data_IF_165991812885
#
_entry.id   IF_165991812885
#
_cell.length_a   1.000
_cell.length_b   1.000
_cell.length_c   1.000
_cell.angle_alpha   90.00
_cell.angle_beta   90.00
_cell.angle_gamma   90.00
#
_symmetry.space_group_name_H-M   'P 1'
#
loop_
_entity.id
_entity.type
_entity.pdbx_description
1 polymer ?
#
# COMPACT_ATOMS: atom_id res chain seq x y z
N UNK A 1 19.46 -1.11 -10.93
CA UNK A 1 19.22 -1.48 -9.01
C UNK A 1 18.19 -2.26 -8.91
N UNK A 2 17.95 -3.11 -9.23
CA UNK A 2 16.93 -3.91 -8.49
C UNK A 2 16.69 -4.18 -7.31
N UNK A 3 16.56 -3.78 -5.85
CA UNK A 3 17.07 -4.21 -5.06
C UNK A 3 15.87 -5.48 -4.23
N UNK A 4 15.88 -6.89 -4.33
CA UNK A 4 15.09 -7.58 -3.76
C UNK A 4 14.75 -7.76 -5.01
N UNK A 5 15.36 -9.60 -6.09
CA UNK A 5 14.53 -10.58 -6.56
C UNK A 5 12.97 -10.85 -6.36
N UNK A 6 12.31 -10.15 -5.99
CA UNK A 6 10.88 -10.23 -5.64
C UNK A 6 9.98 -10.08 -7.23
N UNK A 7 9.95 -11.48 -8.17
CA UNK A 7 9.42 -11.46 -9.22
C UNK A 7 7.82 -11.09 -9.14
N UNK A 8 7.45 -10.09 -9.83
CA UNK A 8 5.96 -9.18 -9.01
C UNK A 8 5.15 -9.99 -9.82
N UNK A 9 5.35 -10.69 -11.07
CA UNK A 9 4.37 -11.36 -12.16
C UNK A 9 4.15 -12.73 -11.05
N UNK A 10 3.08 -12.77 -10.20
CA UNK A 10 1.72 -12.69 -10.67
C UNK A 10 0.67 -12.37 -9.55
N UNK A 11 0.86 -12.96 -7.87
CA UNK A 11 -0.23 -12.49 -6.91
C UNK A 11 0.17 -11.70 -5.65
N UNK A 12 1.50 -10.70 -5.48
CA UNK A 12 1.90 -10.08 -4.31
C UNK A 12 1.78 -8.63 -4.36
N UNK A 13 1.37 -8.25 -3.01
CA UNK A 13 1.26 -6.62 -2.74
C UNK A 13 2.73 -6.46 -3.91
N UNK A 14 2.07 -5.12 -4.96
CA UNK A 14 3.07 -4.41 -5.33
C UNK A 14 3.13 -3.00 -4.46
N UNK A 15 4.40 -2.63 -3.44
CA UNK A 15 4.15 -1.35 -2.85
C UNK A 15 5.43 -0.11 -3.54
N UNK A 16 5.18 0.75 -4.16
CA UNK A 16 6.15 2.04 -4.06
C UNK A 16 5.70 2.92 -3.02
N UNK A 17 7.19 3.31 -2.65
CA UNK A 17 7.44 4.65 -1.90
C UNK A 17 8.34 5.76 -2.43
N UNK A 18 7.83 7.17 -2.56
CA UNK A 18 8.23 8.01 -3.30
C UNK A 18 8.19 9.12 -2.38
N UNK A 19 9.24 9.70 -1.97
CA UNK A 19 9.62 10.88 -1.30
C UNK A 19 9.19 12.39 -1.44
N UNK A 20 8.85 12.89 -1.30
CA UNK A 20 8.59 14.65 -1.50
C UNK A 20 8.58 15.64 -1.04
N UNK A 21 9.63 15.75 -0.42
CA UNK A 21 10.36 16.80 0.74
C UNK A 21 9.50 17.32 1.70
N UNK A 22 8.82 16.15 2.17
CA UNK A 22 7.61 16.74 2.75
C UNK A 22 6.56 15.42 3.33
N UNK A 23 6.42 14.90 1.81
CA UNK A 23 5.44 13.47 2.36
C UNK A 23 6.30 12.73 2.00
N UNK A 24 5.90 11.57 2.03
CA UNK A 24 6.11 9.95 1.47
C UNK A 24 4.89 10.05 1.11
N UNK A 25 4.83 9.39 -0.22
CA UNK A 25 3.78 8.83 -0.90
C UNK A 25 3.85 6.95 -1.16
N UNK A 26 3.10 6.32 -0.82
CA UNK A 26 2.79 5.04 -1.00
C UNK A 26 1.60 4.96 -2.21
N UNK A 27 1.99 3.68 -3.06
CA UNK A 27 1.11 3.40 -4.26
C UNK A 27 1.03 1.99 -4.00
N UNK A 28 -0.22 1.38 -3.30
CA UNK A 28 -0.26 0.02 -3.21
C UNK A 28 -1.41 -0.65 -3.93
N UNK A 29 -1.03 -1.71 -4.53
CA UNK A 29 -2.21 -2.41 -5.62
C UNK A 29 -1.82 -4.20 -5.94
N UNK A 30 -2.28 -4.74 -6.41
CA UNK A 30 -1.95 -6.20 -7.49
C UNK A 30 -1.72 -5.78 -8.64
N UNK A 31 -0.56 -6.13 -8.58
CA UNK A 31 0.12 -5.77 -10.00
C UNK A 31 0.80 -4.75 -10.42
N UNK A 32 0.60 -3.83 -11.56
CA UNK A 32 1.21 -2.58 -11.52
C UNK A 32 0.42 -1.22 -11.98
N UNK A 33 -0.77 -2.09 -11.28
CA UNK A 33 -1.69 -0.35 -10.61
C UNK A 33 -2.37 -0.58 -10.01
N UNK A 34 -1.88 0.58 -9.15
CA UNK A 34 -2.03 1.07 -7.57
C UNK A 34 -3.76 1.49 -7.65
N UNK A 35 -4.17 0.88 -6.90
CA UNK A 35 -5.40 0.99 -6.15
C UNK A 35 -5.75 1.43 -4.94
N UNK A 36 -4.49 1.93 -4.10
CA UNK A 36 -4.52 2.35 -2.90
C UNK A 36 -3.24 3.80 -3.11
N UNK A 37 -3.32 4.75 -3.48
CA UNK A 37 -2.44 5.94 -3.37
C UNK A 37 -2.35 7.09 -2.46
N UNK A 38 -1.50 6.98 -1.14
CA UNK A 38 -2.13 8.24 0.09
C UNK A 38 -0.62 8.64 0.22
N UNK A 39 -0.81 9.84 0.38
CA UNK A 39 0.82 10.66 0.97
C UNK A 39 0.77 11.23 2.69
N UNK A 40 1.69 10.70 3.44
CA UNK A 40 1.96 10.78 4.50
C UNK A 40 3.00 11.80 4.60
N UNK A 41 2.24 12.75 5.56
CA UNK A 41 4.00 13.76 5.92
C UNK A 41 3.82 13.37 7.77
N UNK A 42 4.73 12.82 8.18
CA UNK A 42 5.28 12.49 9.51
C UNK A 42 5.18 13.73 10.49
N UNK A 43 5.96 14.95 10.07
CA UNK A 43 5.60 15.64 11.27
C UNK A 43 4.57 16.61 11.94
N UNK A 44 3.77 16.59 10.39
CA UNK A 44 2.26 17.32 10.59
C UNK A 44 1.62 16.26 10.81
N UNK A 45 1.94 15.06 11.12
CA UNK A 45 0.62 13.55 11.26
C UNK A 45 -0.31 13.68 9.63
N UNK A 46 -0.34 14.55 8.56
CA UNK A 46 -1.51 14.34 7.81
C UNK A 46 -1.39 13.41 6.92
N UNK A 47 -2.64 12.85 6.79
CA UNK A 47 -2.39 11.87 5.46
C UNK A 47 -3.58 12.38 4.18
N UNK A 48 -2.94 12.23 3.71
CA UNK A 48 -3.89 12.79 2.19
C UNK A 48 -3.86 11.53 1.10
N UNK A 49 -5.48 11.08 0.89
CA UNK A 49 -6.19 10.08 -0.23
C UNK A 49 -6.04 10.42 -1.20
N UNK A 50 -5.02 10.04 -2.32
CA UNK A 50 -5.20 10.70 -3.56
C UNK A 50 -5.43 9.88 -4.81
N UNK A 51 -6.13 8.33 -3.99
CA UNK A 51 -6.42 7.29 -4.91
C UNK A 51 -7.24 6.45 -3.94
N UNK A 52 -8.32 5.59 -4.01
CA UNK A 52 -8.86 4.53 -3.24
C UNK A 52 -10.11 4.36 -3.68
N UNK A 53 -9.55 3.15 -4.93
CA UNK A 53 -10.16 2.41 -5.58
C UNK A 53 -10.79 1.34 -4.98
N UNK A 54 -12.16 0.15 -5.29
CA UNK A 54 -12.24 -1.04 -5.06
C UNK A 54 -11.02 -2.45 -5.30
N UNK A 55 -10.44 -3.23 -4.62
CA UNK A 55 -9.78 -3.54 -4.62
C UNK A 55 -10.12 -5.11 -3.86
N UNK A 56 -11.17 -5.52 -4.91
CA UNK A 56 -11.31 -7.41 -4.47
C UNK A 56 -9.82 -7.94 -3.89
N UNK A 57 -10.38 -8.67 -2.68
CA UNK A 57 -9.14 -9.83 -2.25
C UNK A 57 -7.89 -8.66 -1.53
N UNK A 58 -7.80 -7.73 -1.43
CA UNK A 58 -6.97 -6.84 -0.63
C UNK A 58 -6.24 -7.38 0.72
N UNK A 59 -6.92 -8.04 1.60
CA UNK A 59 -6.77 -8.43 2.63
C UNK A 59 -6.11 -9.82 2.05
N UNK A 60 -6.56 -10.79 1.67
CA UNK A 60 -5.98 -12.05 1.27
C UNK A 60 -4.49 -11.28 0.27
N UNK A 61 -4.54 -10.69 -0.81
CA UNK A 61 -3.09 -10.33 -0.94
C UNK A 61 -2.17 -9.82 0.08
N UNK A 62 -2.57 -9.03 0.77
CA UNK A 62 -1.86 -8.32 1.56
C UNK A 62 -1.15 -9.57 2.79
N UNK A 63 -1.93 -10.56 3.51
CA UNK A 63 -1.98 -11.43 4.13
C UNK A 63 -0.84 -12.58 3.36
N UNK A 64 -0.98 -13.14 2.45
CA UNK A 64 -0.25 -13.68 1.93
C UNK A 64 1.36 -12.96 1.44
N UNK A 65 1.46 -12.15 1.32
CA UNK A 65 2.58 -10.83 0.86
C UNK A 65 3.60 -11.12 2.42
N UNK A 66 2.78 -11.06 3.53
CA UNK A 66 3.21 -10.96 4.83
C UNK A 66 3.53 -12.53 5.42
N UNK A 67 2.73 -12.84 4.93
CA UNK A 67 3.14 -14.69 5.29
C UNK A 67 4.42 -14.81 4.54
N UNK A 68 4.53 -14.44 3.15
CA UNK A 68 5.76 -14.84 2.36
C UNK A 68 7.33 -13.54 3.34
N UNK A 69 6.86 -13.03 3.48
CA UNK A 69 7.85 -11.97 4.06
C UNK A 69 8.71 -12.91 5.14
N UNK A 70 7.54 -13.51 6.30
CA UNK A 70 7.91 -13.63 7.34
C UNK A 70 8.80 -15.25 7.40
N UNK A 71 8.39 -15.52 6.05
CA UNK A 71 9.16 -17.06 5.83
C UNK A 71 10.38 -16.52 5.12
N UNK A 72 10.37 -16.16 4.81
CA UNK A 72 12.18 -15.86 4.38
C UNK A 72 12.77 -14.60 5.34
N UNK A 73 12.14 -14.26 6.42
CA UNK A 73 12.61 -13.74 7.56
C UNK A 73 13.03 -14.84 8.61
N UNK A 74 12.46 -15.92 8.67
CA UNK A 74 12.54 -16.93 9.58
C UNK A 74 13.86 -17.64 8.85
N UNK A 75 14.18 -17.77 7.31
CA UNK A 75 15.21 -18.48 6.95
C UNK A 75 16.68 -17.23 7.26
N UNK A 76 16.30 -16.29 7.07
CA UNK A 76 17.53 -15.06 7.03
C UNK A 76 17.98 -14.73 8.75
N UNK A 77 17.38 -15.84 9.60
CA UNK A 77 17.58 -15.20 10.93
C UNK A 77 17.24 -13.73 11.74
N UNK A 78 16.12 -13.32 10.88
CA UNK A 78 16.00 -11.95 11.30
C UNK A 78 13.75 -12.06 11.43
N UNK A 79 13.80 -12.68 11.84
CA UNK A 79 12.42 -12.98 11.96
C UNK A 79 11.49 -11.89 13.23
N UNK A 80 12.38 -12.04 14.23
CA UNK A 80 12.35 -11.00 15.47
C UNK A 80 12.10 -9.57 14.80
N UNK A 81 13.04 -9.10 13.94
CA UNK A 81 12.95 -7.43 13.87
C UNK A 81 11.83 -7.88 12.75
N UNK A 82 11.50 -8.43 12.03
CA UNK A 82 10.02 -8.49 11.32
C UNK A 82 8.59 -8.53 11.87
N UNK A 83 8.75 -9.08 12.85
CA UNK A 83 7.43 -9.66 13.85
C UNK A 83 7.63 -8.65 14.68
N UNK A 84 8.37 -8.01 15.13
CA UNK A 84 8.76 -6.26 16.29
C UNK A 84 7.99 -5.41 15.68
N UNK A 85 8.75 -5.20 13.93
CA UNK A 85 7.99 -4.29 13.13
C UNK A 85 6.39 -4.19 12.91
N UNK A 86 5.99 -5.68 12.59
CA UNK A 86 4.46 -5.62 12.36
C UNK A 86 3.34 -5.30 13.25
N UNK A 87 4.24 -5.91 14.68
CA UNK A 87 3.58 -5.91 15.96
C UNK A 87 3.16 -4.25 15.79
N UNK A 88 4.23 -3.61 15.70
CA UNK A 88 4.19 -2.10 15.60
C UNK A 88 3.19 -1.38 15.04
N UNK A 89 3.32 -1.91 13.49
CA UNK A 89 2.53 -1.13 12.70
C UNK A 89 1.18 -1.91 12.83
N UNK A 90 0.84 -2.83 13.38
CA UNK A 90 -0.93 -2.86 13.95
C UNK A 90 -1.17 -2.52 15.15
N UNK A 91 -0.39 -1.44 15.97
CA UNK A 91 -0.75 -0.53 16.70
C UNK A 91 -1.51 0.51 16.31
N UNK A 92 -2.71 0.83 17.03
CA UNK A 92 -3.85 1.93 16.51
C UNK A 92 -3.03 3.16 16.97
N UNK A 93 -2.83 4.00 16.11
CA UNK A 93 -2.69 6.13 16.23
C UNK A 93 -3.09 6.25 17.81
N UNK A 94 -2.16 5.97 18.62
CA UNK A 94 -2.07 6.91 19.99
C UNK A 94 -3.05 8.81 19.82
N UNK A 95 -2.08 9.37 18.53
CA UNK A 95 -2.25 10.70 18.46
C UNK A 95 -3.40 11.10 17.19
N UNK A 96 -4.46 11.73 17.61
CA UNK A 96 -4.97 12.49 16.51
C UNK A 96 -4.44 12.60 14.65
N UNK A 97 -4.89 11.78 13.31
CA UNK A 97 -4.23 12.43 12.40
C UNK A 97 -5.24 13.09 11.58
N UNK A 98 -4.45 14.19 10.70
CA UNK A 98 -5.56 14.80 9.95
C UNK A 98 -6.05 14.05 8.87
N UNK A 99 -6.84 13.54 8.15
CA UNK A 99 -7.24 13.17 6.89
C UNK A 99 -7.79 13.77 6.18
N UNK A 100 -7.29 14.31 4.79
CA UNK A 100 -7.65 14.54 3.72
C UNK A 100 -7.82 13.68 2.42
N UNK A 101 -9.46 13.80 1.93
CA UNK A 101 -9.70 12.79 0.89
C UNK A 101 -9.80 13.47 -0.38
N UNK A 102 -8.99 13.45 -1.72
CA UNK A 102 -8.90 14.42 -2.51
C UNK A 102 -10.21 13.77 -3.70
N UNK A 103 -10.69 15.03 -4.27
CA UNK A 103 -12.16 14.85 -4.95
C UNK A 103 -12.11 13.91 -5.93
N UNK A 104 -10.72 13.55 -6.50
CA UNK A 104 -10.27 12.84 -7.44
C UNK A 104 -9.86 11.46 -7.07
N UNK A 105 -9.94 10.96 -5.72
CA UNK A 105 -9.33 9.98 -5.36
C UNK A 105 -10.36 8.52 -5.44
N UNK A 106 -11.86 9.28 -5.24
CA UNK A 106 -13.00 7.89 -5.64
C UNK A 106 -13.47 7.74 -6.75
N UNK A 107 -12.77 8.29 -7.40
CA UNK A 107 -12.86 8.72 -8.96
C UNK A 107 -13.15 7.31 -10.13
N UNK A 108 -13.84 6.29 -9.84
CA UNK A 108 -13.53 4.99 -10.50
C UNK A 108 -14.83 4.48 -11.20
N UNK A 109 -14.82 4.53 -11.98
CA UNK A 109 -15.96 3.48 -12.90
C UNK A 109 -17.49 4.96 -13.29
N UNK A 110 -17.37 5.59 -14.15
CA UNK A 110 -18.22 6.28 -15.16
C UNK A 110 -18.30 5.23 -16.17
N UNK A 111 -19.27 4.01 -16.51
CA UNK A 111 -19.34 3.15 -17.98
C UNK A 111 -19.45 3.76 -19.08
N UNK A 112 -18.58 3.43 -20.20
CA UNK A 112 -17.86 4.10 -21.22
C UNK A 112 -19.29 3.50 -22.24
N UNK A 113 -20.53 4.40 -21.89
CA UNK A 113 -21.46 4.32 -22.81
C UNK A 113 -21.32 3.87 -24.13
N UNK A 114 -21.43 2.57 -24.81
CA UNK A 114 -21.16 1.95 -26.09
C UNK A 114 -22.15 2.80 -26.86
N UNK A 115 -21.48 3.81 -27.67
CA UNK A 115 -21.52 3.99 -28.91
C UNK A 115 -21.97 3.07 -30.02
N UNK A 116 -23.38 3.37 -29.92
CA UNK A 116 -24.19 2.19 -30.93
C UNK A 116 -23.70 2.95 -32.14
N UNK A 117 -22.84 2.27 -33.59
CA UNK A 117 -23.27 3.06 -35.05
C UNK A 117 -24.17 1.37 -35.46
#
# INVERSE_FOLDING_TARGET
MDRAGIEPSSRGLNLTIEYLGGYTRFSAGSGSHARLVVEWNESSRHLRVLRCEPWPGAEATISATVAHVRTEARERGIIDIVDRSLMAACQEPTAPCRRTVLSTAMTSSQPVAARRA
#
